data_IF_533083858232
#
_entry.id   IF_533083858232
#
_cell.length_a   1.000
_cell.length_b   1.000
_cell.length_c   1.000
_cell.angle_alpha   90.00
_cell.angle_beta   90.00
_cell.angle_gamma   90.00
#
_symmetry.space_group_name_H-M   'P 1'
#
loop_
_entity.id
_entity.type
_entity.pdbx_description
1 polymer ?
#
# COMPACT_ATOMS: atom_id res chain seq x y z
N UNK A 1 37.07 31.33 -19.53
CA UNK A 1 35.30 31.50 -17.99
C UNK A 1 34.63 33.11 -18.40
N UNK A 2 33.87 33.12 -19.35
CA UNK A 2 33.13 33.98 -19.81
C UNK A 2 31.57 33.95 -19.32
N UNK A 3 31.11 34.60 -18.48
CA UNK A 3 29.86 34.81 -17.68
C UNK A 3 28.57 33.78 -18.14
N UNK A 4 28.01 33.26 -17.77
CA UNK A 4 26.47 32.43 -17.36
C UNK A 4 25.89 33.93 -16.82
N UNK A 5 25.32 34.48 -17.33
CA UNK A 5 24.29 35.56 -16.92
C UNK A 5 22.60 34.98 -16.94
N UNK A 6 22.14 34.24 -15.87
CA UNK A 6 20.82 33.98 -15.85
C UNK A 6 20.23 34.78 -16.07
N UNK A 7 19.41 35.14 -17.58
CA UNK A 7 18.03 36.23 -17.67
C UNK A 7 17.34 36.23 -16.55
N UNK A 8 17.04 37.44 -15.40
CA UNK A 8 15.94 37.71 -15.08
C UNK A 8 14.68 37.81 -16.04
N UNK A 9 14.09 36.79 -16.25
CA UNK A 9 12.61 36.92 -16.98
C UNK A 9 11.22 37.21 -16.90
N UNK A 10 10.57 38.08 -17.35
CA UNK A 10 9.46 38.06 -16.32
C UNK A 10 8.33 37.03 -17.04
N UNK A 11 9.14 36.53 -17.08
CA UNK A 11 8.81 34.80 -17.98
C UNK A 11 7.78 34.20 -16.37
N UNK A 12 8.79 34.21 -15.37
CA UNK A 12 8.27 33.79 -14.49
C UNK A 12 6.79 34.05 -13.18
N UNK A 13 6.69 35.76 -14.02
CA UNK A 13 5.29 35.63 -13.60
C UNK A 13 3.80 34.89 -13.89
N UNK A 14 3.98 34.99 -15.43
CA UNK A 14 3.22 34.33 -16.50
C UNK A 14 3.11 32.85 -15.99
N UNK A 15 4.14 32.47 -15.43
CA UNK A 15 3.23 30.93 -14.51
C UNK A 15 3.02 31.00 -13.42
N UNK A 16 3.11 31.63 -12.44
CA UNK A 16 2.33 31.57 -11.61
C UNK A 16 0.30 32.80 -11.82
N UNK A 17 0.45 32.96 -12.81
CA UNK A 17 -0.92 33.62 -13.12
C UNK A 17 -1.61 32.69 -14.10
N UNK A 18 -0.92 31.17 -14.23
CA UNK A 18 -1.33 30.23 -15.05
C UNK A 18 -1.38 29.13 -13.82
N UNK A 19 -1.44 29.21 -12.84
CA UNK A 19 -1.09 28.46 -12.00
C UNK A 19 -2.24 28.44 -11.21
N UNK A 20 -3.26 27.19 -11.41
CA UNK A 20 -4.56 27.22 -10.78
C UNK A 20 -5.10 26.93 -8.97
N UNK A 21 -3.91 26.76 -8.69
CA UNK A 21 -3.69 26.57 -7.16
C UNK A 21 -4.43 28.12 -6.35
N UNK A 22 -4.98 27.64 -5.39
CA UNK A 22 -5.49 28.16 -4.69
C UNK A 22 -4.59 29.51 -4.08
N UNK A 23 -4.47 30.52 -4.06
CA UNK A 23 -3.65 31.82 -3.33
C UNK A 23 -3.33 31.52 -1.96
N UNK A 24 -4.50 31.07 -1.66
CA UNK A 24 -4.15 30.85 0.06
C UNK A 24 -3.40 29.04 0.82
N UNK A 25 -2.83 28.87 -0.11
CA UNK A 25 -1.85 27.90 0.22
C UNK A 25 -0.88 27.96 -0.02
N UNK A 26 -0.14 28.99 0.66
CA UNK A 26 1.58 29.36 1.09
C UNK A 26 2.13 28.00 1.67
N UNK A 27 3.21 27.28 0.91
CA UNK A 27 3.68 26.42 1.13
C UNK A 27 4.15 26.88 2.07
N UNK A 28 4.31 25.86 3.29
CA UNK A 28 5.15 25.13 4.32
C UNK A 28 6.31 26.09 4.03
N UNK A 29 7.15 26.73 5.51
CA UNK A 29 8.34 27.32 5.05
C UNK A 29 9.35 26.00 5.11
N UNK A 30 9.09 25.31 4.95
CA UNK A 30 10.39 23.60 4.75
C UNK A 30 10.03 23.09 3.77
N UNK A 31 9.05 23.83 2.40
CA UNK A 31 8.80 23.09 1.15
C UNK A 31 9.92 24.23 0.00
N UNK A 32 11.17 23.69 -0.02
CA UNK A 32 12.19 23.90 -0.64
C UNK A 32 12.22 23.55 -2.20
N UNK A 33 10.96 22.62 -2.42
CA UNK A 33 11.52 22.51 -3.92
C UNK A 33 10.45 22.72 -5.28
N UNK A 34 11.50 23.53 -6.10
CA UNK A 34 10.55 23.74 -6.86
C UNK A 34 10.48 22.36 -7.94
N UNK A 35 9.21 22.45 -8.45
CA UNK A 35 8.63 21.27 -9.05
C UNK A 35 9.28 21.69 -10.82
N UNK A 36 10.16 20.87 -10.64
CA UNK A 36 10.74 20.65 -12.21
C UNK A 36 9.81 19.76 -12.88
N UNK A 37 9.17 20.85 -13.31
CA UNK A 37 8.14 20.31 -15.21
C UNK A 37 8.44 18.80 -15.25
N UNK A 38 7.40 18.35 -15.15
CA UNK A 38 7.14 16.77 -15.54
C UNK A 38 7.33 16.61 -17.43
N UNK A 39 8.76 15.66 -16.94
CA UNK A 39 8.30 15.23 -18.57
C UNK A 39 7.53 14.41 -19.03
N UNK A 40 6.42 14.84 -19.48
CA UNK A 40 5.39 14.14 -20.55
C UNK A 40 5.59 13.98 -21.82
N UNK A 41 5.79 12.86 -21.58
CA UNK A 41 6.18 12.12 -23.07
C UNK A 41 7.49 12.04 -23.17
N UNK A 42 8.33 11.57 -22.47
CA UNK A 42 9.71 10.90 -23.30
C UNK A 42 9.74 9.50 -23.09
N UNK A 43 9.93 8.80 -24.36
CA UNK A 43 10.42 7.38 -24.35
C UNK A 43 11.68 7.49 -24.36
N UNK A 44 12.22 7.23 -22.86
CA UNK A 44 13.36 7.38 -22.85
C UNK A 44 14.28 5.62 -22.67
N UNK A 45 14.64 5.61 -23.60
CA UNK A 45 15.48 4.30 -23.72
C UNK A 45 17.13 3.95 -22.85
N UNK A 46 17.27 5.50 -21.91
CA UNK A 46 18.44 5.61 -21.23
C UNK A 46 18.15 5.59 -19.86
N UNK A 47 18.61 4.28 -18.89
CA UNK A 47 18.50 4.08 -17.81
C UNK A 47 19.88 5.49 -16.72
N UNK A 48 20.37 6.16 -17.07
CA UNK A 48 21.09 6.89 -16.64
C UNK A 48 20.41 8.32 -16.24
N UNK A 49 19.27 9.11 -16.99
CA UNK A 49 18.61 9.85 -16.75
C UNK A 49 17.33 9.51 -15.08
N UNK A 50 17.05 8.29 -15.06
CA UNK A 50 16.68 8.29 -14.04
C UNK A 50 17.69 8.10 -12.63
N UNK A 51 19.34 7.62 -13.36
CA UNK A 51 19.89 8.26 -11.77
C UNK A 51 20.26 9.47 -11.01
N UNK A 52 19.87 10.35 -12.11
CA UNK A 52 20.15 11.99 -12.07
C UNK A 52 19.18 12.54 -11.25
N UNK A 53 18.12 12.19 -10.97
CA UNK A 53 16.68 12.55 -10.90
C UNK A 53 16.74 12.21 -9.41
N UNK A 54 16.73 12.70 -8.58
CA UNK A 54 16.32 12.30 -6.83
C UNK A 54 14.88 11.85 -7.24
N UNK A 55 14.34 10.63 -5.92
CA UNK A 55 13.24 10.27 -5.73
C UNK A 55 12.23 11.32 -5.53
N UNK A 56 10.77 11.53 -6.23
CA UNK A 56 10.02 11.89 -6.49
C UNK A 56 9.68 12.45 -4.80
N UNK A 57 9.58 13.70 -4.41
CA UNK A 57 8.65 14.21 -3.27
C UNK A 57 7.49 14.20 -3.12
N UNK A 58 6.94 12.82 -2.39
CA UNK A 58 5.65 12.53 -2.37
C UNK A 58 4.55 13.42 -1.99
N UNK A 59 4.87 14.31 -0.93
CA UNK A 59 4.11 15.62 -0.53
C UNK A 59 3.51 16.43 -1.74
N UNK A 60 4.46 16.57 -2.56
CA UNK A 60 4.64 17.50 -3.88
C UNK A 60 3.47 16.78 -4.93
N UNK A 61 4.20 15.62 -5.00
CA UNK A 61 2.83 14.52 -5.99
C UNK A 61 1.63 14.49 -5.15
N UNK A 62 0.88 14.43 -3.88
CA UNK A 62 -0.12 14.44 -3.23
C UNK A 62 -0.99 15.76 -3.56
N UNK A 63 0.13 17.02 -3.10
CA UNK A 63 -0.78 18.26 -3.06
C UNK A 63 -0.71 19.00 -4.26
N UNK A 64 -0.14 18.68 -5.13
CA UNK A 64 0.40 19.74 -6.53
C UNK A 64 -0.73 18.77 -7.87
N UNK A 65 -1.10 18.11 -7.76
CA UNK A 65 -1.65 17.26 -8.75
C UNK A 65 -2.74 16.92 -8.57
N UNK A 66 -3.90 18.11 -8.12
CA UNK A 66 -5.32 18.37 -7.79
C UNK A 66 -6.13 18.47 -9.62
N UNK A 67 -5.01 18.48 -10.55
CA UNK A 67 -5.95 18.39 -11.59
C UNK A 67 -6.50 16.83 -12.30
N UNK A 68 -5.99 15.79 -11.65
CA UNK A 68 -6.08 14.67 -11.63
C UNK A 68 -8.03 14.38 -11.18
N UNK A 69 -8.44 13.37 -12.15
CA UNK A 69 -9.93 13.20 -11.60
C UNK A 69 -10.01 12.39 -10.33
N UNK A 70 -9.06 11.25 -10.04
CA UNK A 70 -9.16 10.45 -8.88
C UNK A 70 -7.46 11.19 -7.91
N UNK A 71 -7.21 11.25 -6.38
CA UNK A 71 -6.69 11.42 -5.57
C UNK A 71 -5.26 10.36 -5.66
N UNK A 72 -4.53 10.33 -5.42
CA UNK A 72 -3.25 9.68 -6.24
C UNK A 72 -3.66 8.52 -4.75
N UNK A 73 -3.99 9.34 -3.78
CA UNK A 73 -4.09 7.86 -2.74
C UNK A 73 -4.87 6.83 -2.97
N UNK A 74 -6.15 7.06 -3.75
CA UNK A 74 -7.18 6.67 -4.51
C UNK A 74 -6.74 5.44 -5.50
N UNK A 75 -5.99 6.13 -6.21
CA UNK A 75 -5.42 5.36 -7.51
C UNK A 75 -4.13 4.18 -6.84
N UNK A 76 -3.32 4.56 -5.79
CA UNK A 76 -2.35 3.50 -5.17
C UNK A 76 -3.60 2.61 -4.33
N UNK A 77 -4.50 2.66 -3.92
CA UNK A 77 -5.79 1.70 -2.68
C UNK A 77 -6.08 0.84 -3.95
N UNK A 78 -6.47 1.30 -5.12
CA UNK A 78 -7.06 0.88 -6.02
C UNK A 78 -5.75 -0.42 -6.85
N UNK A 79 -4.72 0.54 -7.54
CA UNK A 79 -3.49 -0.55 -7.76
C UNK A 79 -2.97 -1.82 -6.52
N UNK A 80 -3.00 -1.32 -5.17
CA UNK A 80 -3.25 -2.62 -4.27
C UNK A 80 -4.34 -3.45 -3.65
N UNK A 81 -5.40 -3.09 -4.89
CA UNK A 81 -7.03 -4.00 -4.61
C UNK A 81 -6.84 -4.19 -3.27
N UNK A 82 -7.17 -2.91 -2.73
CA UNK A 82 -7.45 -2.87 -1.16
C UNK A 82 -9.05 -2.16 -1.21
N UNK A 83 -9.44 -1.29 -2.15
CA UNK A 83 -10.72 -0.35 -2.17
C UNK A 83 -11.57 -1.11 -2.74
N UNK A 84 -11.33 -1.54 -4.03
CA UNK A 84 -12.41 -2.20 -5.36
C UNK A 84 -10.82 -3.59 -5.60
N UNK A 85 -12.17 -5.37 -5.36
CA UNK A 85 -11.60 -6.52 -5.53
C UNK A 85 -12.10 -6.95 -6.59
N UNK A 86 -12.02 -7.80 -7.68
CA UNK A 86 -12.74 -8.73 -8.46
C UNK A 86 -12.25 -9.67 -7.80
N UNK A 87 -13.72 -11.07 -8.45
CA UNK A 87 -13.61 -12.29 -7.48
C UNK A 87 -12.46 -13.23 -8.65
N UNK A 88 -12.19 -12.86 -9.55
CA UNK A 88 -10.89 -13.61 -10.07
C UNK A 88 -9.88 -13.05 -9.56
N UNK A 89 -9.63 -11.79 -9.29
CA UNK A 89 -8.39 -11.01 -8.47
C UNK A 89 -8.42 -11.95 -6.93
N UNK A 90 -9.27 -12.28 -6.00
CA UNK A 90 -9.54 -13.06 -4.94
C UNK A 90 -8.85 -14.28 -5.58
N UNK A 91 -9.33 -14.68 -6.31
CA UNK A 91 -9.41 -16.32 -6.39
C UNK A 91 -7.83 -16.34 -7.06
N UNK A 92 -6.73 -15.37 -7.88
CA UNK A 92 -5.73 -15.27 -7.96
C UNK A 92 -4.63 -15.29 -6.83
N UNK A 93 -4.70 -14.12 -5.78
CA UNK A 93 -4.53 -14.40 -4.28
C UNK A 93 -4.53 -15.35 -3.87
N UNK A 94 -6.08 -16.14 -3.70
CA UNK A 94 -5.76 -17.25 -2.80
C UNK A 94 -4.97 -18.78 -3.68
N UNK A 95 -4.58 -18.93 -4.92
CA UNK A 95 -3.94 -19.65 -5.76
C UNK A 95 -2.50 -19.03 -5.55
N UNK A 96 -1.68 -17.89 -5.76
CA UNK A 96 -0.78 -17.60 -5.56
C UNK A 96 -0.07 -17.26 -4.20
N UNK A 97 -0.88 -17.44 -2.81
CA UNK A 97 -0.87 -17.45 -1.45
C UNK A 97 -0.90 -18.49 -0.40
N UNK A 98 -1.19 -19.99 -1.54
CA UNK A 98 -1.10 -21.38 -1.06
C UNK A 98 0.41 -21.62 -0.28
N UNK A 99 0.40 -22.36 0.72
CA UNK A 99 1.90 -22.25 1.46
C UNK A 99 1.96 -21.73 2.55
N UNK A 100 0.93 -20.79 2.92
CA UNK A 100 1.15 -19.65 3.96
C UNK A 100 2.36 -19.24 4.02
N UNK A 101 2.49 -19.34 5.93
CA UNK A 101 4.38 -18.77 6.27
C UNK A 101 5.73 -19.63 5.69
N UNK A 102 5.60 -20.21 4.27
CA UNK A 102 6.85 -20.39 3.56
C UNK A 102 6.55 -19.98 2.24
N UNK A 103 5.52 -19.40 1.81
CA UNK A 103 5.25 -18.12 1.09
C UNK A 103 5.51 -16.76 0.97
N UNK A 104 6.52 -16.36 0.83
CA UNK A 104 6.84 -15.15 0.73
C UNK A 104 6.08 -13.86 0.10
N UNK A 105 5.31 -14.30 -0.82
CA UNK A 105 4.04 -13.09 -1.73
C UNK A 105 3.19 -13.60 -0.90
N UNK A 106 2.65 -14.74 0.42
CA UNK A 106 2.05 -14.74 1.32
C UNK A 106 1.51 -13.70 2.32
N UNK A 107 3.18 -13.07 2.77
CA UNK A 107 3.94 -12.28 3.63
C UNK A 107 3.27 -10.81 3.15
N UNK A 108 3.66 -10.32 2.01
CA UNK A 108 3.49 -9.14 1.07
C UNK A 108 2.25 -8.81 1.53
N UNK A 109 0.90 -9.87 1.03
CA UNK A 109 -0.16 -9.98 0.47
C UNK A 109 -0.90 -9.76 2.31
N UNK A 110 -0.60 -10.04 3.14
CA UNK A 110 -1.21 -9.96 4.18
C UNK A 110 -0.82 -8.59 4.60
N UNK A 111 0.23 -8.12 4.97
CA UNK A 111 0.50 -6.73 5.45
C UNK A 111 0.01 -5.57 5.15
N UNK A 112 -0.72 -5.90 3.75
CA UNK A 112 -1.28 -4.95 3.35
C UNK A 112 -3.06 -5.20 3.81
N UNK A 113 -3.20 -6.02 4.17
CA UNK A 113 -4.85 -6.32 4.39
C UNK A 113 -4.87 -6.32 6.34
N UNK A 114 -5.99 -6.23 6.86
CA UNK A 114 -6.47 -6.90 8.42
C UNK A 114 -7.01 -8.33 8.20
N UNK A 115 -7.04 -9.14 9.41
CA UNK A 115 -6.24 -10.66 9.19
C UNK A 115 -7.82 -10.64 10.45
N UNK A 116 -8.20 -11.52 10.30
CA UNK A 116 -9.45 -12.51 11.58
C UNK A 116 -8.61 -12.54 12.60
N UNK A 117 -6.91 -13.04 12.78
CA UNK A 117 -6.56 -12.77 13.44
C UNK A 117 -6.20 -11.82 14.73
N UNK A 118 -6.21 -10.57 13.80
CA UNK A 118 -5.89 -9.45 14.72
C UNK A 118 -7.90 -8.94 15.22
N UNK A 119 -8.69 -9.25 14.44
CA UNK A 119 -10.09 -9.00 14.95
C UNK A 119 -10.32 -8.51 16.16
N UNK A 120 -10.08 -9.58 17.09
CA UNK A 120 -10.29 -9.58 18.74
C UNK A 120 -9.63 -8.25 18.94
N UNK A 121 -8.20 -7.93 19.09
CA UNK A 121 -7.75 -6.96 19.04
C UNK A 121 -8.13 -5.05 18.92
N UNK A 122 -8.43 -5.49 17.75
CA UNK A 122 -9.62 -4.50 17.17
C UNK A 122 -11.28 -4.23 17.66
N UNK A 123 -11.67 -5.20 18.57
CA UNK A 123 -12.54 -5.23 19.21
C UNK A 123 -12.38 -4.87 20.33
N UNK A 124 -11.59 -5.30 21.29
CA UNK A 124 -11.14 -4.89 22.45
C UNK A 124 -10.89 -3.43 22.48
N UNK A 125 -10.45 -3.25 21.54
CA UNK A 125 -9.54 -1.44 22.06
C UNK A 125 -10.70 -0.47 22.44
N UNK A 126 -10.03 0.06 23.41
CA UNK A 126 -11.03 1.19 24.17
C UNK A 126 -10.23 2.31 24.08
N UNK A 127 -10.65 3.34 23.87
CA UNK A 127 -10.49 5.03 24.09
C UNK A 127 -8.72 4.85 24.92
N UNK A 128 -8.37 4.26 25.83
CA UNK A 128 -7.24 4.12 26.43
C UNK A 128 -5.73 3.42 25.21
N UNK A 129 -6.71 3.07 24.29
CA UNK A 129 -5.29 1.90 23.61
C UNK A 129 -4.94 3.08 22.91
N UNK A 130 -3.23 2.40 22.61
CA UNK A 130 -2.75 3.90 21.37
C UNK A 130 -2.75 3.21 20.14
N UNK A 131 -3.94 3.86 19.20
CA UNK A 131 -4.86 3.56 18.28
C UNK A 131 -2.95 3.64 16.79
N UNK A 132 -2.64 4.38 17.19
CA UNK A 132 -0.96 4.70 16.39
C UNK A 132 -0.52 3.12 16.58
N UNK A 133 0.35 2.98 17.70
CA UNK A 133 0.76 1.54 17.65
C UNK A 133 -0.07 0.33 17.44
N UNK A 134 -1.36 0.53 17.35
CA UNK A 134 -2.33 -0.61 17.02
C UNK A 134 -2.32 -0.71 15.66
N UNK A 135 -2.63 0.24 14.56
CA UNK A 135 -2.71 0.35 13.26
C UNK A 135 -1.12 -0.33 13.13
N UNK A 136 -0.03 0.61 13.31
CA UNK A 136 1.68 -0.34 12.99
C UNK A 136 1.71 -1.72 13.45
N UNK A 137 1.05 -2.20 14.24
CA UNK A 137 0.99 -3.68 14.25
C UNK A 137 0.15 -4.78 13.18
N UNK A 138 -0.50 -3.83 12.72
CA UNK A 138 -1.22 -4.60 11.65
C UNK A 138 -0.59 -4.29 10.04
N UNK A 139 0.92 -3.61 9.95
CA UNK A 139 1.19 -3.16 8.81
C UNK A 139 2.84 -4.41 8.70
N UNK A 140 3.02 -4.62 10.28
CA UNK A 140 3.53 -5.80 10.51
C UNK A 140 4.14 -6.89 10.34
N UNK A 141 4.77 -7.68 9.76
CA UNK A 141 4.81 -8.95 10.10
C UNK A 141 5.63 -9.39 11.15
N UNK A 142 4.93 -9.95 11.94
CA UNK A 142 5.91 -10.15 13.52
C UNK A 142 6.27 -11.81 13.39
N UNK A 143 7.17 -12.56 13.16
CA UNK A 143 7.49 -14.05 13.95
C UNK A 143 7.10 -14.13 14.98
N UNK A 144 6.38 -14.78 15.74
CA UNK A 144 6.52 -15.25 16.92
C UNK A 144 6.80 -16.93 16.72
N UNK A 145 7.83 -17.09 17.65
CA UNK A 145 8.68 -18.41 17.93
C UNK A 145 8.76 -18.65 19.69
N UNK A 146 7.54 -18.73 19.54
CA UNK A 146 6.78 -19.46 21.25
C UNK A 146 6.34 -21.29 21.17
N UNK A 147 7.29 -21.78 22.39
CA UNK A 147 6.52 -23.10 22.02
C UNK A 147 4.82 -23.59 21.99
N UNK A 148 4.17 -22.72 22.33
CA UNK A 148 2.60 -23.38 22.10
C UNK A 148 2.82 -23.19 20.73
N UNK A 149 3.17 -22.26 19.89
CA UNK A 149 2.92 -21.55 18.72
C UNK A 149 3.83 -23.16 17.86
N UNK A 150 5.30 -23.56 18.15
CA UNK A 150 5.69 -24.32 17.74
C UNK A 150 5.03 -26.08 17.74
N UNK A 151 4.50 -26.05 18.94
CA UNK A 151 3.96 -27.03 19.18
C UNK A 151 2.38 -27.40 18.55
N UNK A 152 1.53 -26.41 17.96
CA UNK A 152 0.95 -26.25 17.73
C UNK A 152 0.83 -26.58 16.05
N UNK A 153 2.18 -26.28 15.76
CA UNK A 153 2.77 -26.20 13.99
C UNK A 153 3.30 -27.38 13.81
N UNK A 154 3.92 -28.51 15.09
CA UNK A 154 3.99 -29.79 15.05
C UNK A 154 3.15 -30.63 14.65
N UNK A 155 1.93 -30.50 15.37
CA UNK A 155 0.61 -31.28 15.54
C UNK A 155 -0.64 -31.14 14.80
N UNK A 156 0.12 -30.08 13.87
CA UNK A 156 -1.66 -29.88 12.75
C UNK A 156 -1.67 -30.57 11.79
N UNK A 157 -0.56 -31.26 11.39
CA UNK A 157 -0.43 -32.09 9.94
C UNK A 157 -1.32 -33.41 10.98
N UNK A 158 -0.88 -33.81 12.13
CA UNK A 158 -1.61 -35.17 12.88
C UNK A 158 -2.96 -35.02 12.64
N UNK A 159 -3.35 -33.56 13.82
CA UNK A 159 -4.69 -33.34 13.78
C UNK A 159 -6.02 -33.12 12.60
N UNK A 160 -5.09 -32.89 11.43
CA UNK A 160 -5.77 -32.68 9.90
C UNK A 160 -6.06 -34.17 9.63
N UNK A 161 -5.03 -35.23 9.99
CA UNK A 161 -4.93 -36.41 9.20
C UNK A 161 -6.51 -37.10 10.34
N UNK A 162 -6.68 -36.80 10.77
CA UNK A 162 -7.48 -37.23 12.62
C UNK A 162 -8.78 -36.93 11.98
N UNK A 163 -8.73 -35.62 12.12
CA UNK A 163 -9.88 -35.07 11.74
C UNK A 163 -10.85 -35.36 10.17
N UNK A 164 -9.76 -36.02 9.29
CA UNK A 164 -10.45 -36.72 8.03
C UNK A 164 -10.93 -37.58 8.10
N UNK A 165 -10.08 -38.24 9.21
CA UNK A 165 -10.60 -40.11 8.98
C UNK A 165 -12.11 -40.24 10.43
N UNK A 166 -12.07 -39.01 11.08
CA UNK A 166 -13.09 -39.19 11.83
C UNK A 166 -14.23 -38.91 11.11
N UNK A 167 -13.92 -37.42 10.71
CA UNK A 167 -15.49 -36.66 9.98
C UNK A 167 -15.52 -37.46 8.35
N UNK A 168 -15.09 -37.94 7.66
CA UNK A 168 -15.47 -37.81 6.07
C UNK A 168 -15.04 -37.05 5.09
N UNK A 169 -14.55 -35.97 5.66
CA UNK A 169 -14.88 -35.15 4.64
C UNK A 169 -13.38 -34.55 4.07
N UNK A 170 -13.60 -34.01 2.81
CA UNK A 170 -12.40 -33.59 1.69
C UNK A 170 -12.13 -32.24 2.46
N UNK A 171 -11.31 -31.77 2.99
CA UNK A 171 -10.28 -30.54 3.64
C UNK A 171 -8.98 -30.60 2.36
N UNK A 172 -9.11 -29.33 2.03
CA UNK A 172 -8.05 -28.91 1.03
C UNK A 172 -6.86 -27.52 2.02
N UNK A 173 -5.64 -27.36 1.29
CA UNK A 173 -5.14 -26.49 1.60
C UNK A 173 -5.77 -25.09 0.83
N UNK A 174 -5.73 -23.63 1.82
CA UNK A 174 -5.86 -22.24 0.89
C UNK A 174 -5.19 -21.67 1.23
N UNK A 175 -4.83 -20.65 0.28
CA UNK A 175 -4.45 -19.17 0.51
C UNK A 175 -5.20 -18.25 1.43
N UNK A 176 -4.77 -17.18 0.78
CA UNK A 176 -5.11 -15.74 1.40
C UNK A 176 -6.90 -16.21 1.15
N UNK A 177 -7.93 -16.04 1.76
CA UNK A 177 -9.21 -15.38 1.26
C UNK A 177 -9.84 -14.13 1.29
N UNK A 178 -9.93 -13.08 0.66
CA UNK A 178 -9.99 -11.86 0.91
C UNK A 178 -11.88 -12.09 0.70
N UNK A 179 -11.98 -11.04 1.87
CA UNK A 179 -13.78 -10.54 1.62
C UNK A 179 -13.83 -9.26 0.73
N UNK A 180 -15.01 -9.80 0.16
CA UNK A 180 -15.38 -8.23 -0.70
C UNK A 180 -16.11 -7.53 -0.14
N UNK A 181 -16.23 -6.34 -0.53
CA UNK A 181 -16.79 -5.03 0.44
C UNK A 181 -18.04 -4.96 -0.58
N UNK A 182 -19.18 -5.97 0.01
CA UNK A 182 -20.76 -5.85 -0.09
C UNK A 182 -21.02 -4.03 0.24
N UNK A 183 -20.84 -3.15 -0.14
CA UNK A 183 -21.77 -2.13 0.09
C UNK A 183 -22.91 -2.40 -0.43
N UNK A 184 -24.28 -3.18 0.00
CA UNK A 184 -25.22 -3.06 0.36
C UNK A 184 -25.63 -2.21 0.84
N UNK A 185 -25.97 -0.87 0.54
CA UNK A 185 -26.99 0.02 0.81
C UNK A 185 -28.00 0.13 0.04
N UNK A 186 -29.23 -0.77 0.65
CA UNK A 186 -30.42 -0.97 0.69
C UNK A 186 -30.89 0.28 1.27
#
# INVERSE_FOLDING_TARGET
MEHLMLRSGDSLQRVLDLDPSLADDTPDAEYEDLFRNVIINMNVPEMSVLTMSPPANIYAVVHEHHYLEKDHETYILEHLQVTSISDEQIHTIELETRGQSTNNQWREKRTMRLHSNNFGLIYTAIQTTNFVKLAHSFTQYRHLNTEPIKHGETNEGTAFKEYIANRNVVVRSNGIVVCRNVVSCS
#
